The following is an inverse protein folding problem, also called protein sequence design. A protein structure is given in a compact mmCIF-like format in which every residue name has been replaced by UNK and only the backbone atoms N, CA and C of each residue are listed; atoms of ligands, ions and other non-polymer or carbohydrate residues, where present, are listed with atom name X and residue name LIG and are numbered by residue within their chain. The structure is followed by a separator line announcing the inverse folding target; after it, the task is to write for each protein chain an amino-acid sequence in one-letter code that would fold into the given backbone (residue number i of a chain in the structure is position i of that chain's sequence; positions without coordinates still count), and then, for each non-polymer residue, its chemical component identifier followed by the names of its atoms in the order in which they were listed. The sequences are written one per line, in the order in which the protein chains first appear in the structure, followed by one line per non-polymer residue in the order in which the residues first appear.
data_IF_494911039010
#
_entry.id   IF_494911039010
#
_cell.length_a   1.000
_cell.length_b   1.000
_cell.length_c   1.000
_cell.angle_alpha   90.00
_cell.angle_beta   90.00
_cell.angle_gamma   90.00
#
_symmetry.space_group_name_H-M   'P 1'
#
loop_
_entity.id
_entity.type
_entity.pdbx_description
1 polymer ?
#
# COMPACT_ATOMS: atom_id res chain seq x y z
N UNK A 1 -4.42 -10.22 -8.45
CA UNK A 1 -4.58 -8.94 -9.06
C UNK A 1 -4.01 -8.52 -10.37
N UNK A 2 -4.74 -6.85 -11.13
CA UNK A 2 -4.00 -6.82 -12.28
C UNK A 2 -3.07 -5.55 -11.80
N UNK A 3 -1.99 -5.34 -12.46
CA UNK A 3 -1.48 -3.93 -12.25
C UNK A 3 -1.23 -3.30 -13.03
N UNK A 4 -2.25 -1.90 -12.80
CA UNK A 4 -2.97 -1.14 -13.63
C UNK A 4 -2.21 0.03 -12.66
N UNK A 5 -1.34 0.93 -13.78
CA UNK A 5 -0.80 2.13 -13.42
C UNK A 5 -1.51 3.29 -13.40
N UNK A 6 -2.03 4.30 -12.58
CA UNK A 6 -2.37 5.44 -12.83
C UNK A 6 -1.76 6.48 -12.95
N UNK A 7 -1.88 7.21 -13.62
CA UNK A 7 -1.53 8.44 -14.53
C UNK A 7 -1.59 9.40 -13.56
N UNK A 8 -2.43 9.82 -11.99
CA UNK A 8 -2.35 10.37 -11.15
C UNK A 8 -3.52 10.12 -10.13
N UNK A 9 -2.60 9.48 -9.15
CA UNK A 9 -2.73 8.44 -8.48
C UNK A 9 -3.84 9.45 -7.05
N UNK A 10 -3.48 10.95 -6.65
CA UNK A 10 -4.04 11.39 -5.93
C UNK A 10 -5.53 12.39 -6.64
N UNK A 11 -6.06 12.44 -8.05
CA UNK A 11 -6.95 12.23 -8.47
C UNK A 11 -7.80 10.98 -8.22
N UNK A 12 -7.17 9.95 -8.73
CA UNK A 12 -8.30 8.96 -8.61
C UNK A 12 -8.33 8.84 -7.20
N UNK A 13 -7.70 8.76 -6.04
CA UNK A 13 -8.03 8.49 -4.29
C UNK A 13 -9.01 9.51 -4.59
N UNK A 14 -9.00 10.82 -4.87
CA UNK A 14 -10.04 11.84 -4.06
C UNK A 14 -11.14 11.65 -4.85
N UNK A 15 -11.31 10.97 -5.88
CA UNK A 15 -12.69 10.30 -6.84
C UNK A 15 -13.27 9.33 -6.21
N UNK A 16 -12.94 8.41 -5.37
CA UNK A 16 -13.20 7.31 -4.60
C UNK A 16 -14.20 7.72 -3.53
N UNK A 17 -14.94 6.81 -3.03
CA UNK A 17 -15.58 7.50 -2.02
C UNK A 17 -15.16 7.08 -0.48
N UNK A 18 -14.72 8.34 0.12
CA UNK A 18 -14.09 8.46 1.57
C UNK A 18 -14.56 7.47 2.26
N UNK A 19 -15.82 6.83 2.62
CA UNK A 19 -16.47 6.01 3.22
C UNK A 19 -15.96 4.56 2.99
N UNK A 20 -15.59 4.40 1.86
CA UNK A 20 -15.06 2.82 1.64
C UNK A 20 -13.65 2.84 1.78
N UNK A 21 -12.85 4.02 2.28
CA UNK A 21 -11.49 3.74 3.12
C UNK A 21 -11.13 2.67 4.35
N UNK A 22 -10.87 1.99 4.16
CA UNK A 22 -10.10 1.17 5.14
C UNK A 22 -8.76 1.37 5.88
N UNK A 23 -8.64 1.99 6.60
CA UNK A 23 -7.21 2.17 7.41
C UNK A 23 -7.02 1.05 8.36
N UNK A 24 -5.76 0.71 8.45
CA UNK A 24 -5.14 -0.32 9.57
C UNK A 24 -3.55 -0.16 9.74
N UNK A 25 -2.92 -0.49 10.81
CA UNK A 25 -2.17 -0.89 11.20
C UNK A 25 -1.18 -2.02 11.60
N UNK A 26 -0.05 -1.96 10.60
CA UNK A 26 0.61 -3.46 10.51
C UNK A 26 2.15 -3.17 11.71
N UNK A 27 2.49 -4.03 12.43
CA UNK A 27 4.19 -4.45 12.11
C UNK A 27 4.84 -5.17 11.53
N UNK A 28 5.72 -4.77 11.00
CA UNK A 28 6.41 -5.68 10.00
C UNK A 28 7.82 -5.80 10.95
N UNK A 29 8.02 -5.76 12.13
CA UNK A 29 9.18 -6.29 13.20
C UNK A 29 10.33 -5.37 12.31
N UNK A 30 11.39 -6.22 13.17
CA UNK A 30 12.67 -5.65 12.30
C UNK A 30 12.99 -6.38 10.92
N UNK A 31 13.45 -5.01 9.95
CA UNK A 31 13.97 -5.39 8.71
C UNK A 31 15.29 -4.21 8.87
N UNK A 32 15.70 -4.99 7.57
CA UNK A 32 17.34 -4.64 7.32
C UNK A 32 17.06 -3.09 6.69
N UNK A 33 15.86 -2.51 6.22
CA UNK A 33 15.58 -1.07 5.50
C UNK A 33 13.80 -1.28 4.95
N UNK A 34 13.95 0.72 5.06
CA UNK A 34 12.29 0.42 4.35
C UNK A 34 12.31 0.13 3.10
N UNK A 35 13.12 -0.17 1.89
CA UNK A 35 13.26 -0.36 1.02
C UNK A 35 12.92 -1.37 0.75
N UNK A 36 13.92 -2.58 1.55
CA UNK A 36 13.33 -3.74 1.74
C UNK A 36 11.49 -3.93 2.07
N UNK A 37 11.31 -3.82 3.16
CA UNK A 37 9.93 -3.10 3.38
C UNK A 37 8.41 -3.34 2.43
N UNK A 38 8.96 -1.97 1.85
CA UNK A 38 8.29 -1.43 0.60
C UNK A 38 8.32 -2.40 -0.73
N UNK A 39 9.69 -3.12 -0.62
CA UNK A 39 9.53 -4.41 -1.70
C UNK A 39 8.61 -5.53 -1.99
N UNK A 40 9.00 -5.65 -0.27
CA UNK A 40 8.04 -7.25 0.30
C UNK A 40 6.36 -7.30 0.25
N UNK A 41 6.05 -6.07 0.75
CA UNK A 41 4.94 -5.65 0.48
C UNK A 41 4.46 -5.50 -0.58
N UNK A 42 5.06 -5.05 -1.53
CA UNK A 42 4.47 -4.45 -2.55
C UNK A 42 4.49 -6.18 -3.87
N UNK A 43 5.11 -6.83 -3.44
CA UNK A 43 5.16 -8.04 -4.03
C UNK A 43 4.35 -8.87 -3.26
N UNK A 44 3.65 -8.66 -2.35
CA UNK A 44 2.43 -9.69 -1.84
C UNK A 44 0.87 -9.30 -2.34
N UNK A 45 1.09 -7.76 -2.18
CA UNK A 45 0.03 -7.56 -3.15
C UNK A 45 -0.41 -7.60 -4.90
N UNK A 46 0.71 -7.34 -4.96
CA UNK A 46 1.07 -7.57 -7.02
C UNK A 46 0.24 -6.57 -7.29
N UNK A 47 0.56 -5.21 -6.82
CA UNK A 47 0.31 -4.03 -7.90
C UNK A 47 1.37 -3.39 -7.49
N UNK A 48 0.62 -2.25 -8.62
CA UNK A 48 2.16 -1.53 -9.25
C UNK A 48 2.06 -0.52 -8.39
N UNK A 49 3.20 -0.05 -8.31
CA UNK A 49 3.27 1.55 -7.82
C UNK A 49 3.58 2.42 -8.82
N UNK A 50 2.88 3.76 -8.18
CA UNK A 50 2.97 4.56 -9.00
C UNK A 50 3.95 5.31 -8.27
N UNK A 51 3.76 6.66 -9.26
CA UNK A 51 4.66 8.20 -8.94
C UNK A 51 6.23 7.66 -8.82
N UNK A 52 6.85 6.51 -8.85
CA UNK A 52 8.58 6.54 -8.72
C UNK A 52 8.20 5.85 -7.12
N UNK A 53 6.97 5.91 -6.28
CA UNK A 53 7.21 5.32 -4.66
C UNK A 53 7.34 4.32 -4.58
N UNK A 54 8.04 3.52 -5.49
CA UNK A 54 8.50 2.16 -4.85
C UNK A 54 10.44 2.86 -4.50
N UNK A 55 10.68 3.55 -5.26
CA UNK A 55 12.23 3.67 -4.42
C UNK A 55 12.34 4.47 -3.10
N UNK A 56 12.77 4.41 -1.94
CA UNK A 56 12.82 4.37 -1.24
C UNK A 56 14.55 5.02 -1.13
N UNK A 57 14.34 6.09 -0.32
CA UNK A 57 15.79 7.32 0.09
C UNK A 57 16.60 6.35 1.42
N UNK A 58 17.68 6.06 0.94
CA UNK A 58 18.64 5.23 1.80
C UNK A 58 18.73 5.66 3.63
N UNK A 59 18.20 6.93 3.70
CA UNK A 59 18.32 7.37 5.16
C UNK A 59 17.20 7.91 5.57
N UNK A 60 15.52 7.71 4.84
CA UNK A 60 14.50 8.06 4.97
C UNK A 60 13.90 7.11 6.60
N UNK A 61 13.37 7.75 7.49
CA UNK A 61 12.53 7.09 8.50
C UNK A 61 11.40 6.87 8.35
N UNK A 62 10.40 7.19 7.81
CA UNK A 62 9.56 7.35 6.93
C UNK A 62 8.82 7.31 5.24
N UNK A 63 8.34 6.36 4.84
CA UNK A 63 8.51 6.65 3.48
C UNK A 63 6.44 6.00 2.75
N UNK A 64 6.27 6.80 2.26
CA UNK A 64 4.80 6.59 1.66
C UNK A 64 4.97 6.25 0.14
N UNK A 65 4.13 4.95 -0.26
CA UNK A 65 4.23 4.20 -1.22
C UNK A 65 2.89 4.22 -1.58
N UNK A 66 2.37 4.54 -2.90
CA UNK A 66 1.63 4.65 -3.79
C UNK A 66 1.28 3.33 -4.59
N UNK A 67 0.37 2.46 -4.29
CA UNK A 67 0.02 1.36 -4.84
C UNK A 67 -1.38 1.47 -5.90
N UNK A 68 -1.48 1.15 -7.00
CA UNK A 68 -3.06 1.03 -8.12
C UNK A 68 -3.02 -0.54 -8.51
N UNK A 69 -4.10 -0.77 -8.35
CA UNK A 69 -4.53 -2.14 -8.92
C UNK A 69 -6.00 -1.89 -9.79
N UNK A 70 -6.20 -3.40 -10.62
CA UNK A 70 -7.69 -3.71 -10.85
C UNK A 70 -7.93 -5.53 -10.13
N UNK A 71 -8.85 -5.15 -8.94
CA UNK A 71 -9.44 -7.02 -8.67
C UNK A 71 -10.17 -7.46 -9.81
N UNK A 72 -9.89 -8.77 -9.28
CA UNK A 72 -11.41 -9.35 -10.20
C UNK A 72 -12.50 -8.69 -10.17
N UNK A 73 -13.17 -8.57 -11.43
CA UNK A 73 -14.44 -8.02 -11.90
C UNK A 73 -14.27 -6.60 -12.26
N UNK A 74 -12.91 -5.88 -12.58
CA UNK A 74 -12.74 -4.65 -12.50
C UNK A 74 -12.77 -3.71 -11.75
N UNK A 75 -12.93 -4.23 -10.67
CA UNK A 75 -13.09 -3.33 -9.43
C UNK A 75 -11.58 -2.61 -9.76
N UNK A 76 -11.62 -0.87 -9.12
CA UNK A 76 -10.32 -0.45 -9.09
C UNK A 76 -10.16 -0.48 -7.25
N UNK A 77 -8.77 -0.53 -6.85
CA UNK A 77 -8.33 -0.84 -5.64
C UNK A 77 -7.05 0.39 -5.87
N UNK A 78 -7.31 1.32 -4.87
CA UNK A 78 -5.91 1.88 -4.61
C UNK A 78 -5.68 1.94 -3.10
N UNK A 79 -4.17 1.75 -2.97
CA UNK A 79 -3.82 1.81 -1.72
C UNK A 79 -2.57 3.10 -1.44
N UNK A 80 -2.88 3.44 -0.44
CA UNK A 80 -1.85 4.04 0.13
C UNK A 80 -1.30 3.51 1.49
N UNK A 81 0.40 3.35 1.32
CA UNK A 81 1.15 2.45 2.25
C UNK A 81 2.04 3.71 3.11
N UNK A 82 1.79 3.85 4.60
CA UNK A 82 2.94 4.49 5.31
C UNK A 82 3.95 4.00 5.77
N UNK A 83 4.97 3.59 5.82
CA UNK A 83 6.06 3.43 6.59
C UNK A 83 6.92 4.58 7.57
N UNK A 84 6.99 3.60 8.94
CA UNK A 84 7.48 4.40 9.71
C UNK A 84 9.23 2.85 10.19
N UNK A 85 10.36 3.89 10.75
CA UNK A 85 11.29 2.81 11.39
C UNK A 85 11.81 3.66 12.39
N UNK A 86 11.39 2.92 13.76
CA UNK A 86 11.73 2.93 14.96
C UNK A 86 13.48 2.37 15.36
N UNK A 87 13.94 2.74 16.25
CA UNK A 87 14.73 2.28 17.07
C UNK A 87 14.41 1.05 17.66
N UNK A 88 14.99 -0.23 17.31
CA UNK A 88 16.02 -0.74 17.16
C UNK A 88 16.05 -1.09 15.59
N UNK A 89 15.43 -0.72 14.85
CA UNK A 89 14.63 -1.04 12.98
C UNK A 89 13.53 -1.92 13.26
N UNK A 90 12.81 -1.59 14.24
CA UNK A 90 11.10 -2.02 13.87
C UNK A 90 10.38 -0.90 12.68
N UNK A 91 9.97 -1.76 11.86
CA UNK A 91 9.24 -0.93 10.97
C UNK A 91 7.50 -1.18 11.17
N UNK A 92 6.88 -0.32 11.15
CA UNK A 92 5.22 -0.40 11.09
C UNK A 92 5.02 0.27 9.48
N UNK A 93 4.12 0.14 8.99
CA UNK A 93 3.17 0.31 7.97
C UNK A 93 1.95 0.49 8.78
N UNK A 94 1.18 1.47 7.94
CA UNK A 94 -0.11 1.64 7.90
C UNK A 94 -0.59 1.86 6.33
N UNK A 95 -1.50 0.88 6.28
CA UNK A 95 -2.11 0.18 5.15
C UNK A 95 -3.61 1.44 5.10
N UNK A 96 -3.67 2.18 3.72
CA UNK A 96 -5.13 2.68 3.78
C UNK A 96 -5.23 2.06 2.41
N UNK A 97 -6.98 1.49 2.55
CA UNK A 97 -7.25 0.92 0.97
C UNK A 97 -8.49 1.81 0.56
N UNK A 98 -8.64 2.11 -0.56
CA UNK A 98 -9.87 2.28 -1.42
C UNK A 98 -9.88 1.59 -2.35
N UNK A 99 -11.91 1.42 -2.75
CA UNK A 99 -11.81 0.99 -3.50
C UNK A 99 -13.53 0.72 -3.76
N UNK A 100 -13.93 0.83 -5.11
CA UNK A 100 -15.53 0.90 -5.33
C UNK A 100 -16.20 -0.38 -4.53
N UNK A 101 -15.83 -1.05 -3.76
CA UNK A 101 -16.61 -2.48 -3.38
C UNK A 101 -15.80 -2.75 -2.24
N UNK A 102 -16.10 -2.64 -0.44
CA UNK A 102 -15.87 -2.64 0.50
C UNK A 102 -14.98 -3.99 0.97
N UNK A 103 -15.88 -5.02 0.19
CA UNK A 103 -15.22 -6.45 0.46
C UNK A 103 -13.97 -6.09 0.06
N UNK A 104 -13.72 -6.00 -1.31
CA UNK A 104 -11.95 -5.84 -1.74
C UNK A 104 -11.56 -5.35 -0.57
N UNK A 105 -11.93 -3.95 -0.34
CA UNK A 105 -10.75 -3.25 0.50
C UNK A 105 -10.31 -4.40 2.01
N UNK A 106 -11.27 -4.83 2.08
CA UNK A 106 -11.45 -6.17 3.56
C UNK A 106 -10.35 -6.90 3.21
N UNK A 107 -10.45 -7.44 1.67
CA UNK A 107 -9.77 -8.52 1.52
C UNK A 107 -8.26 -8.40 0.87
N UNK A 108 -7.84 -6.84 0.48
CA UNK A 108 -6.57 -6.64 0.55
C UNK A 108 -5.93 -6.40 1.81
N UNK A 109 -6.42 -6.44 2.92
CA UNK A 109 -6.35 -6.06 4.09
C UNK A 109 -5.66 -7.56 4.73
N UNK A 110 -6.59 -8.64 4.23
CA UNK A 110 -6.54 -9.86 4.61
C UNK A 110 -5.68 -10.80 3.83
N UNK A 111 -5.37 -10.26 3.13
CA UNK A 111 -3.78 -10.78 2.45
C UNK A 111 -2.57 -9.93 3.35
N UNK A 112 -2.58 -9.10 3.35
CA UNK A 112 -1.47 -8.38 4.35
C UNK A 112 -1.23 -8.91 5.77
N UNK A 113 -2.55 -8.94 6.29
CA UNK A 113 -2.14 -9.82 7.88
C UNK A 113 -1.79 -11.23 7.61
N UNK A 114 -1.94 -11.85 6.58
CA UNK A 114 -1.94 -13.49 6.36
C UNK A 114 -0.23 -13.54 5.59
N UNK A 115 0.34 -12.44 4.60
CA UNK A 115 1.57 -12.45 4.00
C UNK A 115 2.93 -12.03 4.97
#
# INVERSE_FOLDING_TARGET
MLKVGVSNFRNAWENMDPETERVDEYGLGVRESLAEAVSAVISILGMQPCEGTDVVPSNSRSHTCLLSGVFIGNVKVLVRLSFGISAPKEVAMKLAVRSDDPEISDKIHEIVANG
#
